data_IF_215329168657
#
_entry.id   IF_215329168657
#
_cell.length_a   1.000
_cell.length_b   1.000
_cell.length_c   1.000
_cell.angle_alpha   90.00
_cell.angle_beta   90.00
_cell.angle_gamma   90.00
#
_symmetry.space_group_name_H-M   'P 1'
#
loop_
_entity.id
_entity.type
_entity.pdbx_description
1 polymer ?
#
# COMPACT_ATOMS: atom_id res chain seq x y z
N UNK A 1 31.48 -17.95 -65.22
CA UNK A 1 30.40 -18.31 -65.21
C UNK A 1 29.25 -17.77 -64.55
N UNK A 2 28.22 -17.42 -64.81
CA UNK A 2 26.57 -16.78 -64.51
C UNK A 2 26.77 -16.52 -62.11
N UNK A 3 26.27 -15.44 -62.95
CA UNK A 3 25.09 -14.69 -62.08
C UNK A 3 23.94 -15.09 -61.38
N UNK A 4 23.31 -15.60 -60.32
CA UNK A 4 22.04 -15.47 -59.94
C UNK A 4 21.59 -15.25 -58.61
N UNK A 5 20.90 -14.11 -58.31
CA UNK A 5 20.03 -13.95 -56.81
C UNK A 5 19.00 -14.67 -57.11
N UNK A 6 18.68 -14.83 -55.46
CA UNK A 6 16.77 -14.49 -55.06
C UNK A 6 16.86 -14.44 -53.81
N UNK A 7 16.19 -13.05 -53.60
CA UNK A 7 15.50 -12.85 -52.19
C UNK A 7 14.00 -13.06 -53.03
N UNK A 8 13.24 -13.19 -51.63
CA UNK A 8 12.00 -13.74 -51.39
C UNK A 8 11.93 -14.35 -49.80
N UNK A 9 10.59 -13.57 -49.25
CA UNK A 9 9.79 -12.63 -49.41
C UNK A 9 9.32 -12.13 -47.76
N UNK A 10 8.62 -11.18 -48.10
CA UNK A 10 8.13 -10.70 -46.89
C UNK A 10 6.89 -10.04 -46.96
N UNK A 11 6.03 -10.64 -45.80
CA UNK A 11 4.63 -10.12 -45.69
C UNK A 11 3.28 -11.27 -45.78
N UNK A 12 2.55 -11.76 -44.88
CA UNK A 12 1.56 -12.28 -44.09
C UNK A 12 1.63 -11.90 -43.07
N UNK A 13 0.63 -11.63 -42.30
CA UNK A 13 -0.59 -10.98 -42.33
C UNK A 13 -1.36 -10.50 -41.24
N UNK A 14 -2.10 -9.26 -40.53
CA UNK A 14 -2.69 -8.95 -39.39
C UNK A 14 -3.63 -9.84 -39.45
N UNK A 15 -4.34 -9.64 -38.48
CA UNK A 15 -6.04 -9.95 -37.78
C UNK A 15 -6.24 -11.46 -36.99
N UNK A 16 -5.78 -10.91 -36.37
CA UNK A 16 -6.83 -11.91 -34.73
C UNK A 16 -7.30 -11.52 -33.60
N UNK A 17 -7.77 -10.04 -33.56
CA UNK A 17 -8.52 -9.54 -32.46
C UNK A 17 -9.63 -10.17 -31.97
N UNK A 18 -10.23 -10.45 -30.93
CA UNK A 18 -11.42 -11.02 -30.89
C UNK A 18 -11.16 -12.29 -30.61
N UNK A 19 -10.55 -13.21 -29.25
CA UNK A 19 -12.01 -13.76 -28.45
C UNK A 19 -11.05 -13.98 -27.29
N UNK A 20 -11.43 -13.32 -26.25
CA UNK A 20 -11.23 -14.05 -24.80
C UNK A 20 -11.33 -15.34 -24.17
N UNK A 21 -11.24 -15.41 -23.23
CA UNK A 21 -11.78 -15.67 -21.68
C UNK A 21 -10.72 -14.94 -21.10
N UNK A 22 -11.11 -14.12 -19.87
CA UNK A 22 -10.65 -14.11 -18.75
C UNK A 22 -10.40 -15.01 -18.20
N UNK A 23 -9.25 -15.25 -17.56
CA UNK A 23 -8.88 -16.66 -16.98
C UNK A 23 -8.70 -15.76 -15.57
N UNK A 24 -9.81 -15.65 -15.13
CA UNK A 24 -9.81 -15.29 -13.01
C UNK A 24 -9.14 -16.13 -12.02
N UNK A 25 -7.86 -15.47 -11.91
CA UNK A 25 -7.26 -16.42 -10.79
C UNK A 25 -8.03 -15.75 -9.78
N UNK A 26 -9.17 -16.54 -8.82
CA UNK A 26 -10.02 -16.34 -7.48
C UNK A 26 -8.69 -17.29 -6.53
N UNK A 27 -8.35 -16.31 -5.51
CA UNK A 27 -7.62 -17.10 -4.64
C UNK A 27 -8.28 -16.33 -2.99
N UNK A 28 -7.92 -17.32 -2.09
CA UNK A 28 -9.35 -17.55 -0.92
C UNK A 28 -9.90 -15.90 -0.48
N UNK A 29 -11.47 -16.04 0.21
CA UNK A 29 -11.65 -15.37 0.64
C UNK A 29 -11.25 -14.73 2.27
N UNK A 30 -11.93 -12.97 2.40
CA UNK A 30 -12.49 -12.21 3.33
C UNK A 30 -13.08 -13.37 4.38
N UNK A 31 -12.21 -13.58 5.53
CA UNK A 31 -12.85 -14.33 7.17
C UNK A 31 -11.57 -14.21 7.87
N UNK A 32 -10.89 -13.46 8.19
CA UNK A 32 -10.06 -12.84 9.35
C UNK A 32 -9.99 -11.50 9.48
N UNK A 33 -10.53 -10.49 10.12
CA UNK A 33 -10.48 -8.86 10.38
C UNK A 33 -9.20 -9.22 11.31
N UNK A 34 -8.37 -8.67 11.33
CA UNK A 34 -6.99 -8.81 12.59
C UNK A 34 -7.71 -6.70 12.39
N UNK A 35 -8.06 -6.19 13.40
CA UNK A 35 -8.39 -5.48 14.17
C UNK A 35 -7.14 -4.75 14.47
N UNK A 36 -6.25 -3.80 13.99
CA UNK A 36 -5.67 -3.18 14.78
C UNK A 36 -5.76 -2.00 15.37
N UNK A 37 -6.08 -1.80 17.10
CA UNK A 37 -6.22 -0.55 17.84
C UNK A 37 -5.39 0.20 17.85
N UNK A 38 -5.63 1.42 16.46
CA UNK A 38 -4.93 2.42 16.66
C UNK A 38 -5.07 3.57 17.99
N UNK A 39 -4.19 3.19 18.76
CA UNK A 39 -3.67 4.62 19.76
C UNK A 39 -2.34 5.75 19.26
N UNK A 40 -3.13 6.47 18.48
CA UNK A 40 -2.05 8.30 18.80
C UNK A 40 -0.91 7.67 19.67
N UNK A 41 0.05 7.00 18.68
CA UNK A 41 1.28 7.49 19.44
C UNK A 41 2.22 7.60 18.02
N UNK A 42 2.63 8.52 17.94
CA UNK A 42 3.80 8.85 16.86
C UNK A 42 5.06 8.12 17.19
N UNK A 43 5.21 7.51 15.93
CA UNK A 43 6.30 6.51 15.74
C UNK A 43 7.52 7.32 16.15
N UNK A 44 8.42 6.58 17.27
CA UNK A 44 9.45 6.73 18.05
C UNK A 44 10.46 6.04 16.92
N UNK A 45 11.41 6.84 16.52
CA UNK A 45 12.35 5.57 15.68
C UNK A 45 13.42 4.99 16.43
N UNK A 46 13.55 3.66 16.17
CA UNK A 46 13.93 2.97 16.94
C UNK A 46 15.97 3.20 16.81
N UNK A 47 16.82 3.75 17.09
CA UNK A 47 17.84 4.14 17.03
C UNK A 47 18.67 3.08 17.60
N UNK A 48 19.07 2.02 16.47
CA UNK A 48 20.36 1.13 16.80
C UNK A 48 21.55 1.66 17.43
N UNK A 49 21.71 1.28 18.96
CA UNK A 49 23.10 1.82 19.28
C UNK A 49 23.86 0.33 18.57
N UNK A 50 25.12 0.73 18.37
CA UNK A 50 26.18 0.09 18.06
C UNK A 50 27.08 -0.46 19.31
N UNK A 51 26.78 -1.51 19.96
CA UNK A 51 27.59 -2.11 21.14
C UNK A 51 29.07 -2.46 20.44
N UNK A 52 29.90 -1.14 21.11
CA UNK A 52 31.15 -1.08 21.15
C UNK A 52 31.55 -2.05 21.89
N UNK A 53 32.54 -3.37 21.98
CA UNK A 53 33.08 -4.36 23.39
C UNK A 53 33.22 -3.73 24.09
N UNK A 54 33.14 -3.68 25.63
CA UNK A 54 33.62 -2.96 26.54
C UNK A 54 33.46 -2.30 27.89
N UNK A 55 33.82 -3.43 28.64
CA UNK A 55 34.19 -3.48 30.32
C UNK A 55 32.62 -3.72 30.88
N UNK A 56 32.88 -4.55 32.16
CA UNK A 56 32.17 -5.38 33.41
C UNK A 56 31.77 -4.28 34.40
N UNK A 57 30.81 -3.99 34.75
CA UNK A 57 30.57 -3.63 36.18
C UNK A 57 29.13 -2.87 36.11
N UNK A 58 28.37 -3.65 37.06
CA UNK A 58 27.32 -3.36 37.93
C UNK A 58 26.19 -2.34 37.91
N UNK A 59 25.33 -2.56 38.69
CA UNK A 59 23.69 -2.15 39.39
C UNK A 59 22.47 -1.20 37.95
N UNK A 60 21.33 -2.24 38.55
CA UNK A 60 20.01 -2.10 39.51
C UNK A 60 19.37 -0.66 38.25
N UNK A 61 17.99 -1.59 38.60
CA UNK A 61 16.68 -0.17 38.61
C UNK A 61 16.29 0.43 36.95
N UNK A 62 14.91 -0.09 36.02
CA UNK A 62 13.36 -0.30 37.52
C UNK A 62 12.54 -0.79 36.76
N UNK A 63 11.79 -1.59 37.77
CA UNK A 63 10.63 -2.17 37.29
C UNK A 63 9.10 -0.91 37.44
N UNK A 64 8.33 -0.84 36.31
CA UNK A 64 7.10 0.09 36.73
C UNK A 64 6.18 -0.54 36.60
N UNK A 65 5.02 -0.98 37.71
CA UNK A 65 3.91 -1.14 37.87
C UNK A 65 2.74 -0.41 36.94
N UNK A 66 2.06 -1.28 36.32
CA UNK A 66 0.67 -0.63 36.24
C UNK A 66 -0.54 -1.00 36.66
N UNK A 67 -1.38 -0.73 37.51
CA UNK A 67 -2.57 -0.99 37.89
C UNK A 67 -3.58 -0.66 36.91
N UNK A 68 -4.36 -1.52 36.68
CA UNK A 68 -6.00 -1.05 36.13
C UNK A 68 -7.06 -1.26 37.02
N UNK A 69 -7.60 -0.44 37.01
CA UNK A 69 -8.92 -0.53 38.01
C UNK A 69 -9.89 -1.19 37.02
N UNK A 70 -10.85 -2.12 37.51
CA UNK A 70 -12.17 -2.37 36.73
C UNK A 70 -13.54 -1.46 37.09
N UNK A 71 -14.20 -0.83 36.53
CA UNK A 71 -15.71 -0.57 36.74
C UNK A 71 -16.56 -0.94 36.03
N UNK A 72 -18.04 -1.52 36.04
CA UNK A 72 -18.75 -2.19 35.59
C UNK A 72 -20.21 -1.43 34.85
N UNK A 73 -20.14 -2.26 33.59
CA UNK A 73 -21.88 -2.26 33.63
C UNK A 73 -22.92 -0.42 33.50
N UNK A 74 -23.79 -0.96 31.77
CA UNK A 74 -25.41 -0.59 31.71
C UNK A 74 -25.80 -0.11 30.61
N UNK A 75 -26.95 -0.62 29.96
CA UNK A 75 -27.68 -1.35 29.53
C UNK A 75 -28.32 -1.49 28.43
N UNK A 76 -29.18 -2.25 28.14
CA UNK A 76 -30.07 -2.29 26.57
C UNK A 76 -30.94 -1.55 26.44
N UNK A 77 -31.47 -1.50 25.31
CA UNK A 77 -32.89 -1.09 25.42
C UNK A 77 -33.31 -1.42 23.55
N UNK A 78 -34.38 -2.30 23.42
CA UNK A 78 -34.69 -2.45 21.92
C UNK A 78 -35.56 -1.93 21.19
N UNK A 79 -35.48 -2.49 19.60
CA UNK A 79 -36.15 -1.88 18.43
C UNK A 79 -37.39 -1.65 18.66
N UNK A 80 -38.29 -0.93 17.82
CA UNK A 80 -38.67 -1.66 16.29
C UNK A 80 -38.53 -1.43 14.89
N UNK A 81 -38.49 -2.20 13.94
CA UNK A 81 -38.58 -1.94 12.44
C UNK A 81 -40.06 -1.50 12.43
N UNK A 82 -40.46 -0.78 10.68
CA UNK A 82 -41.70 -0.41 10.40
C UNK A 82 -41.27 0.32 9.42
N UNK A 83 -41.01 -0.81 8.12
CA UNK A 83 -40.79 -0.75 6.48
C UNK A 83 -42.62 0.21 6.06
N UNK A 84 -42.49 0.76 4.98
CA UNK A 84 -43.40 0.89 3.74
C UNK A 84 -42.89 2.28 2.62
N UNK A 85 -43.05 1.39 1.26
CA UNK A 85 -42.98 2.85 0.12
C UNK A 85 -44.35 3.10 0.07
N UNK A 86 -44.87 4.13 -0.61
CA UNK A 86 -45.42 4.46 -2.13
C UNK A 86 -45.65 5.61 -2.22
N UNK A 87 -45.05 6.27 -3.26
CA UNK A 87 -46.52 6.84 -4.52
C UNK A 87 -47.09 8.24 -4.38
N UNK A 88 -46.71 9.38 -5.60
CA UNK A 88 -47.23 10.12 -5.87
C UNK A 88 -47.51 11.48 -5.79
N UNK A 89 -47.82 12.08 -6.16
CA UNK A 89 -47.84 13.79 -6.72
C UNK A 89 -48.88 14.26 -6.75
N UNK A 90 -48.96 15.43 -6.53
CA UNK A 90 -49.99 16.59 -7.09
C UNK A 90 -49.09 18.46 -6.38
N UNK A 91 -48.80 18.62 -7.54
CA UNK A 91 -49.58 20.09 -8.55
C UNK A 91 -50.18 21.06 -7.41
N UNK A 92 -49.48 22.27 -7.85
CA UNK A 92 -49.72 23.70 -7.78
C UNK A 92 -50.58 24.43 -6.66
N UNK A 93 -49.97 25.10 -5.97
CA UNK A 93 -51.01 26.43 -5.43
C UNK A 93 -49.94 27.83 -5.32
N UNK A 94 -50.55 29.06 -6.23
CA UNK A 94 -49.79 30.30 -5.89
C UNK A 94 -50.11 30.65 -4.47
N UNK A 95 -48.75 31.84 -3.91
CA UNK A 95 -48.67 32.51 -3.62
C UNK A 95 -47.47 32.83 -3.09
N UNK A 96 -46.49 34.52 -3.87
CA UNK A 96 -45.40 34.85 -3.36
C UNK A 96 -45.47 35.32 -1.97
N UNK A 97 -44.29 35.26 -1.44
CA UNK A 97 -44.10 36.56 -0.55
C UNK A 97 -42.77 36.97 -0.57
N UNK A 98 -42.67 37.71 -0.92
CA UNK A 98 -40.81 38.49 -0.81
C UNK A 98 -40.00 37.87 0.04
N UNK A 99 -39.02 36.61 -0.14
CA UNK A 99 -38.10 36.14 0.56
C UNK A 99 -36.67 36.94 0.87
N UNK A 100 -36.60 37.15 2.26
CA UNK A 100 -35.31 38.23 2.30
C UNK A 100 -34.06 36.66 1.85
N UNK A 101 -33.25 37.94 0.81
CA UNK A 101 -31.82 37.16 0.32
C UNK A 101 -31.33 36.56 1.48
N UNK A 102 -31.30 34.86 1.62
CA UNK A 102 -30.25 34.56 2.32
C UNK A 102 -29.01 34.83 2.43
N UNK A 103 -28.48 35.30 3.81
CA UNK A 103 -27.25 35.78 3.73
C UNK A 103 -26.13 34.37 3.50
N UNK A 104 -25.23 34.41 2.75
CA UNK A 104 -24.44 33.15 2.49
C UNK A 104 -24.41 32.69 4.03
N UNK A 105 -24.88 31.09 3.62
CA UNK A 105 -24.80 30.56 4.73
C UNK A 105 -23.42 30.07 4.84
N UNK A 106 -22.91 30.29 5.90
CA UNK A 106 -21.65 29.59 5.97
C UNK A 106 -21.99 27.83 6.24
N UNK A 107 -21.22 27.34 4.88
CA UNK A 107 -20.74 26.18 4.63
C UNK A 107 -20.49 25.74 5.73
N UNK A 108 -21.18 25.07 6.95
CA UNK A 108 -20.70 23.70 7.78
C UNK A 108 -19.96 22.68 7.11
N UNK A 109 -18.86 22.72 7.00
CA UNK A 109 -17.70 21.71 6.69
C UNK A 109 -18.12 20.54 7.08
N UNK A 110 -18.54 19.11 7.01
CA UNK A 110 -18.74 17.85 7.36
C UNK A 110 -17.25 17.22 7.25
N UNK A 111 -16.86 17.70 8.22
CA UNK A 111 -15.82 17.33 8.33
C UNK A 111 -15.70 15.81 9.28
N UNK A 112 -15.78 14.65 8.60
CA UNK A 112 -15.46 13.34 8.66
C UNK A 112 -16.50 12.44 7.60
N UNK A 113 -16.11 12.50 6.34
CA UNK A 113 -16.12 11.23 5.64
C UNK A 113 -14.72 10.44 5.53
N UNK A 114 -14.94 9.30 6.30
CA UNK A 114 -13.85 8.22 6.75
C UNK A 114 -13.09 7.52 5.11
N UNK A 115 -13.63 8.27 4.32
CA UNK A 115 -13.07 7.79 3.29
C UNK A 115 -13.34 9.04 1.67
N UNK A 116 -12.32 10.06 2.01
CA UNK A 116 -12.32 11.35 1.11
C UNK A 116 -12.34 10.56 -0.14
N UNK A 117 -13.30 10.51 -1.19
CA UNK A 117 -12.97 9.83 -2.34
C UNK A 117 -12.21 10.69 -3.23
N UNK A 118 -11.90 10.33 -4.36
CA UNK A 118 -10.75 11.28 -5.30
C UNK A 118 -11.80 12.49 -5.81
N UNK A 119 -12.92 12.25 -5.84
CA UNK A 119 -14.14 13.40 -6.36
C UNK A 119 -13.82 14.41 -5.31
N UNK A 120 -13.82 13.50 -3.99
CA UNK A 120 -13.85 14.61 -2.77
C UNK A 120 -12.75 15.55 -2.87
N UNK A 121 -11.89 15.10 -2.88
CA UNK A 121 -10.51 15.60 -3.49
C UNK A 121 -10.70 17.11 -3.89
N UNK A 122 -10.56 16.47 -5.28
CA UNK A 122 -10.99 17.41 -6.32
C UNK A 122 -11.58 18.57 -6.26
N UNK A 123 -12.67 18.45 -5.87
CA UNK A 123 -13.83 19.30 -4.74
C UNK A 123 -13.14 20.22 -3.62
N UNK A 124 -12.55 19.79 -3.00
CA UNK A 124 -11.66 20.75 -2.16
C UNK A 124 -10.91 21.41 -2.79
N UNK A 125 -9.94 20.73 -3.54
CA UNK A 125 -9.15 21.24 -4.29
C UNK A 125 -10.09 22.76 -5.17
N UNK A 126 -10.69 22.71 -6.29
CA UNK A 126 -11.65 23.39 -6.77
C UNK A 126 -12.14 24.10 -6.21
N UNK A 127 -12.53 24.16 -4.81
CA UNK A 127 -13.53 24.96 -3.50
C UNK A 127 -12.32 26.04 -2.84
N UNK A 128 -10.93 25.71 -3.12
CA UNK A 128 -9.72 26.64 -2.77
C UNK A 128 -8.84 27.17 -3.86
N UNK A 129 -9.60 26.73 -5.28
CA UNK A 129 -8.96 27.79 -6.14
C UNK A 129 -7.56 27.23 -7.14
N UNK A 130 -7.35 25.96 -6.25
CA UNK A 130 -6.34 25.06 -6.74
C UNK A 130 -6.84 23.99 -7.51
N UNK A 131 -5.82 23.57 -8.54
CA UNK A 131 -5.75 22.23 -9.10
C UNK A 131 -5.29 20.92 -7.85
N UNK A 132 -5.38 19.75 -8.57
CA UNK A 132 -4.82 18.42 -7.70
C UNK A 132 -3.53 18.80 -7.82
N UNK A 133 -2.19 18.18 -7.04
CA UNK A 133 -0.98 18.13 -7.61
C UNK A 133 -0.28 17.23 -8.50
N UNK A 134 0.91 18.23 -9.24
CA UNK A 134 1.44 17.58 -10.43
C UNK A 134 2.43 16.40 -9.83
N UNK A 135 2.86 15.77 -10.56
CA UNK A 135 3.96 14.38 -10.02
C UNK A 135 5.28 15.77 -10.18
N UNK A 136 6.07 14.85 -8.91
CA UNK A 136 7.22 15.87 -8.95
C UNK A 136 8.64 15.20 -9.69
N UNK A 137 9.61 15.79 -9.97
CA UNK A 137 10.83 15.86 -10.66
C UNK A 137 11.78 14.89 -9.58
N UNK A 138 13.16 14.36 -9.90
CA UNK A 138 13.92 13.91 -9.17
C UNK A 138 14.20 12.54 -8.90
N UNK A 139 15.08 11.66 -8.50
CA UNK A 139 15.26 10.19 -9.14
C UNK A 139 15.23 9.57 -7.33
N UNK A 140 15.00 8.21 -7.04
CA UNK A 140 15.26 7.36 -6.10
C UNK A 140 17.02 7.41 -6.02
N UNK A 141 17.29 7.33 -4.84
CA UNK A 141 18.94 7.06 -4.25
C UNK A 141 19.49 5.56 -4.76
N UNK A 142 19.03 4.79 -5.63
CA UNK A 142 18.98 3.62 -6.12
C UNK A 142 18.86 2.09 -4.95
N UNK A 143 18.37 1.02 -5.29
CA UNK A 143 19.30 -0.54 -4.85
C UNK A 143 20.18 -0.95 -4.80
N UNK A 144 20.56 -1.92 -3.60
CA UNK A 144 21.95 -2.44 -3.58
C UNK A 144 22.01 -4.18 -4.94
N UNK A 145 20.93 -4.06 -5.63
CA UNK A 145 20.38 -5.62 -6.41
C UNK A 145 21.28 -7.21 -6.01
N UNK A 146 21.47 -7.30 -4.42
CA UNK A 146 22.13 -8.02 -4.01
C UNK A 146 21.25 -9.35 -3.93
N UNK A 147 22.21 -10.32 -4.09
CA UNK A 147 21.91 -11.91 -3.98
C UNK A 147 22.18 -12.50 -2.80
N UNK A 148 21.24 -12.75 -1.84
CA UNK A 148 20.61 -13.69 -1.26
C UNK A 148 21.45 -14.69 -0.78
N UNK A 149 22.18 -15.78 0.24
CA UNK A 149 22.45 -17.01 0.29
C UNK A 149 21.93 -17.92 -0.60
N UNK A 150 20.67 -18.06 -0.40
CA UNK A 150 19.75 -18.92 -0.88
C UNK A 150 19.51 -18.76 -2.14
N UNK A 151 20.22 -17.61 -3.44
CA UNK A 151 20.35 -17.61 -4.86
C UNK A 151 19.53 -16.68 -5.02
N UNK A 152 18.37 -15.93 -3.95
CA UNK A 152 17.17 -15.11 -4.59
C UNK A 152 17.65 -13.81 -4.92
N UNK A 153 17.13 -13.26 -5.89
CA UNK A 153 17.57 -11.88 -6.11
C UNK A 153 17.26 -10.80 -5.33
N UNK A 154 17.77 -9.96 -5.20
CA UNK A 154 17.11 -8.70 -4.38
C UNK A 154 16.42 -7.61 -5.05
N UNK A 155 16.06 -6.37 -4.65
CA UNK A 155 15.52 -5.00 -4.83
C UNK A 155 16.93 -4.53 -6.00
N UNK A 156 16.50 -4.33 -7.08
CA UNK A 156 17.51 -3.58 -7.87
C UNK A 156 16.95 -1.67 -7.98
N UNK A 157 17.61 -0.97 -8.58
CA UNK A 157 17.14 0.24 -8.82
C UNK A 157 16.19 0.35 -9.82
N UNK A 158 15.94 -0.32 -11.07
CA UNK A 158 15.18 -0.31 -11.87
C UNK A 158 13.40 -0.82 -10.98
N UNK A 159 13.42 -1.54 -10.21
CA UNK A 159 12.15 -2.30 -9.17
C UNK A 159 12.02 -0.77 -8.45
N UNK A 160 12.92 -0.36 -7.58
CA UNK A 160 12.62 1.39 -6.77
C UNK A 160 12.39 2.19 -7.54
N UNK A 161 12.67 2.54 -8.74
CA UNK A 161 12.39 3.25 -9.60
C UNK A 161 11.11 3.39 -10.24
N UNK A 162 10.58 2.11 -10.51
CA UNK A 162 9.20 2.00 -11.00
C UNK A 162 8.48 1.80 -10.47
N UNK A 163 8.32 1.12 -8.87
CA UNK A 163 7.88 1.70 -8.00
C UNK A 163 7.33 3.10 -7.85
N UNK A 164 8.36 3.90 -7.36
CA UNK A 164 8.37 5.39 -7.15
C UNK A 164 7.76 6.05 -7.95
N UNK A 165 7.96 5.50 -8.97
CA UNK A 165 6.98 6.50 -10.66
C UNK A 165 5.75 6.49 -10.71
N UNK A 166 5.38 4.67 -10.20
CA UNK A 166 3.80 4.34 -10.45
C UNK A 166 3.49 4.97 -8.78
N UNK A 167 4.10 4.88 -7.87
CA UNK A 167 3.36 5.06 -6.63
C UNK A 167 2.58 6.41 -6.92
N UNK A 168 3.70 7.76 -7.49
CA UNK A 168 3.39 8.63 -7.14
C UNK A 168 2.35 9.53 -8.23
N UNK A 169 2.60 8.48 -9.64
CA UNK A 169 1.41 8.66 -10.68
C UNK A 169 0.10 8.32 -9.99
N UNK A 170 -0.27 7.38 -9.14
CA UNK A 170 -1.47 7.17 -8.54
C UNK A 170 -1.85 8.06 -7.26
N UNK A 171 -1.09 8.69 -6.66
CA UNK A 171 -0.87 9.85 -5.47
C UNK A 171 -1.62 10.90 -6.21
N UNK A 172 -0.91 11.51 -7.31
CA UNK A 172 -0.97 12.36 -7.99
C UNK A 172 -2.57 12.75 -9.06
N UNK A 173 -3.00 11.36 -9.29
CA UNK A 173 -3.87 10.73 -10.37
C UNK A 173 -5.34 10.68 -9.14
N UNK A 174 -4.98 10.59 -7.90
CA UNK A 174 -6.19 10.22 -6.96
C UNK A 174 -6.06 11.77 -6.06
N UNK A 175 -5.89 12.87 -6.50
CA UNK A 175 -5.37 14.09 -6.03
C UNK A 175 -4.66 14.21 -4.18
N UNK A 176 -4.03 13.23 -4.29
CA UNK A 176 -2.93 12.74 -3.00
C UNK A 176 -1.83 14.15 -3.34
N UNK A 177 -0.96 14.25 -2.04
CA UNK A 177 -0.03 15.13 -2.67
C UNK A 177 1.01 13.93 -2.96
N UNK A 178 2.27 14.17 -3.83
CA UNK A 178 3.08 13.36 -3.83
C UNK A 178 4.38 12.77 -2.95
N UNK A 179 4.53 12.25 -2.98
CA UNK A 179 6.22 11.90 -1.78
C UNK A 179 7.50 12.13 -3.06
N UNK A 180 8.27 13.13 -2.59
CA UNK A 180 9.50 13.33 -3.17
C UNK A 180 10.33 12.23 -3.33
N UNK A 181 10.98 11.72 -4.68
CA UNK A 181 11.42 10.51 -4.74
C UNK A 181 12.80 10.63 -4.37
N UNK A 182 13.20 11.28 -3.56
CA UNK A 182 14.32 10.82 -2.92
C UNK A 182 14.23 10.23 -1.59
N UNK A 183 12.70 10.34 -1.17
CA UNK A 183 12.35 9.93 -0.07
C UNK A 183 11.79 8.10 0.16
N UNK A 184 11.21 7.89 -1.57
CA UNK A 184 10.89 6.72 -1.47
C UNK A 184 12.24 6.13 -1.63
N UNK A 185 12.57 4.54 -0.79
CA UNK A 185 13.40 4.66 -0.36
C UNK A 185 14.09 3.07 -0.25
N UNK A 186 15.40 2.24 -0.93
CA UNK A 186 15.49 0.86 -0.64
C UNK A 186 15.25 0.87 1.07
N UNK A 187 14.74 -0.38 1.45
CA UNK A 187 14.50 -0.61 2.67
C UNK A 187 15.18 -2.66 3.32
N UNK A 188 16.43 -2.14 3.77
CA UNK A 188 16.98 -3.94 3.60
C UNK A 188 16.56 -4.34 4.98
N UNK A 189 16.13 -4.04 5.75
CA UNK A 189 15.00 -4.77 6.39
C UNK A 189 13.91 -5.48 6.38
N UNK A 190 12.94 -4.36 5.63
CA UNK A 190 12.03 -5.28 4.48
C UNK A 190 12.55 -6.76 3.50
N UNK A 191 13.91 -6.49 2.86
CA UNK A 191 14.02 -6.86 2.16
C UNK A 191 14.76 -8.01 2.82
N UNK A 192 15.35 -8.18 3.73
CA UNK A 192 15.64 -9.48 4.96
C UNK A 192 14.16 -10.56 5.25
N UNK A 193 13.50 -9.65 5.12
CA UNK A 193 11.79 -10.37 5.67
C UNK A 193 11.22 -11.15 4.33
N UNK A 194 11.38 -10.31 3.19
CA UNK A 194 11.07 -10.80 1.87
C UNK A 194 11.94 -12.19 1.64
N UNK A 195 13.23 -12.28 1.66
CA UNK A 195 14.71 -13.28 1.36
C UNK A 195 13.76 -14.37 2.48
N UNK A 196 13.66 -14.31 3.93
CA UNK A 196 13.18 -15.53 4.20
C UNK A 196 12.24 -15.89 4.24
N UNK A 197 11.17 -15.33 3.93
CA UNK A 197 9.68 -15.52 3.21
C UNK A 197 10.45 -16.78 1.44
N UNK A 198 11.41 -16.08 1.04
CA UNK A 198 11.82 -16.72 -0.52
C UNK A 198 12.51 -17.83 -0.32
N UNK A 199 13.39 -18.07 1.08
CA UNK A 199 14.47 -19.43 0.58
C UNK A 199 13.48 -20.18 1.75
N UNK A 200 12.42 -19.95 2.35
CA UNK A 200 11.17 -21.59 2.59
C UNK A 200 11.44 -22.42 2.07
N UNK A 201 12.27 -23.89 2.49
CA UNK A 201 12.08 -24.71 1.28
C UNK A 201 11.17 -25.49 1.05
N UNK A 202 9.94 -24.76 1.37
CA UNK A 202 8.70 -25.81 0.88
C UNK A 202 8.22 -25.43 -0.49
N UNK A 203 7.93 -26.54 -1.27
CA UNK A 203 7.37 -26.57 -2.43
C UNK A 203 6.36 -25.63 -2.66
N UNK A 204 5.26 -25.58 -1.29
CA UNK A 204 4.48 -24.38 -1.60
C UNK A 204 4.48 -22.81 -1.29
N UNK A 205 4.07 -22.34 -2.61
CA UNK A 205 4.60 -20.81 -2.30
C UNK A 205 4.18 -20.40 -1.29
N UNK A 206 3.37 -20.09 -0.52
CA UNK A 206 2.47 -19.93 0.88
C UNK A 206 2.72 -20.27 1.99
N UNK A 207 3.74 -21.01 1.82
CA UNK A 207 4.53 -21.33 2.71
C UNK A 207 5.07 -20.14 3.45
N UNK A 208 5.41 -20.06 4.79
CA UNK A 208 6.25 -18.36 5.16
C UNK A 208 5.45 -17.25 4.58
N UNK A 209 4.50 -17.34 4.13
CA UNK A 209 3.88 -16.05 3.40
C UNK A 209 2.54 -15.46 4.49
N UNK A 210 3.36 -14.12 4.82
CA UNK A 210 2.43 -13.22 5.96
C UNK A 210 3.30 -12.33 6.70
N UNK A 211 2.84 -11.72 7.16
CA UNK A 211 2.75 -10.91 8.51
C UNK A 211 4.10 -11.12 9.09
N UNK A 212 4.54 -10.32 10.63
CA UNK A 212 4.84 -11.09 11.61
C UNK A 212 4.08 -12.36 12.53
N UNK A 213 4.74 -13.25 12.62
CA UNK A 213 4.12 -14.33 13.45
C UNK A 213 4.09 -15.67 12.56
N UNK A 214 4.15 -15.13 11.10
CA UNK A 214 4.26 -16.44 10.44
C UNK A 214 5.36 -17.27 10.42
N UNK A 215 5.42 -18.81 10.03
CA UNK A 215 6.82 -19.36 10.73
C UNK A 215 7.11 -19.98 9.38
N UNK A 216 8.17 -20.13 8.83
CA UNK A 216 9.39 -21.38 8.09
C UNK A 216 8.22 -22.84 8.58
N UNK A 217 8.60 -23.47 6.50
CA UNK A 217 8.50 -25.00 7.41
C UNK A 217 9.58 -25.32 7.71
N UNK A 218 11.03 -24.77 7.66
CA UNK A 218 12.32 -25.51 8.37
C UNK A 218 12.06 -25.09 10.02
N UNK A 219 11.56 -24.02 10.60
CA UNK A 219 11.78 -23.59 11.45
C UNK A 219 12.70 -22.55 11.81
N UNK A 220 12.87 -21.68 10.64
CA UNK A 220 14.25 -20.74 10.79
C UNK A 220 13.42 -19.10 11.44
N UNK A 221 13.84 -19.06 12.27
CA UNK A 221 13.39 -18.07 13.44
C UNK A 221 13.04 -16.31 12.02
N UNK A 222 12.25 -15.77 12.33
CA UNK A 222 11.54 -14.43 11.90
C UNK A 222 12.68 -14.03 11.59
N UNK A 223 13.17 -13.07 10.60
CA UNK A 223 14.06 -11.63 10.13
C UNK A 223 13.31 -10.97 9.85
N UNK A 224 13.93 -9.24 9.86
CA UNK A 224 13.44 -8.29 8.90
C UNK A 224 12.52 -7.87 9.66
N UNK A 225 11.75 -6.26 8.43
CA UNK A 225 10.40 -6.41 8.89
C UNK A 225 9.77 -6.27 8.34
N UNK A 226 8.18 -5.94 9.03
CA UNK A 226 6.98 -6.46 8.38
C UNK A 226 6.32 -5.31 7.27
N UNK A 227 5.69 -5.07 6.66
CA UNK A 227 4.86 -4.41 5.67
C UNK A 227 3.55 -4.52 5.10
N UNK A 228 3.35 -3.66 3.88
CA UNK A 228 2.50 -4.16 3.15
C UNK A 228 3.36 -5.07 2.17
N UNK A 229 2.39 -6.36 1.87
CA UNK A 229 2.96 -7.60 1.34
C UNK A 229 2.19 -7.60 -0.13
N UNK A 230 3.01 -7.99 -1.26
CA UNK A 230 2.09 -8.31 -2.31
C UNK A 230 3.23 -9.55 -3.46
N UNK A 231 2.55 -10.43 -3.61
CA UNK A 231 3.50 -11.96 -4.13
C UNK A 231 3.36 -11.94 -6.04
N UNK A 232 3.33 -13.33 -6.34
CA UNK A 232 3.35 -13.77 -7.65
C UNK A 232 4.30 -13.70 -8.88
N UNK A 233 3.67 -14.17 -9.95
CA UNK A 233 4.53 -14.26 -11.05
C UNK A 233 4.43 -13.15 -11.57
N UNK A 234 5.19 -12.27 -12.59
CA UNK A 234 5.49 -10.90 -13.44
C UNK A 234 5.12 -9.66 -12.87
N UNK A 235 5.17 -10.02 -11.82
CA UNK A 235 5.18 -7.98 -10.72
C UNK A 235 6.65 -7.55 -11.06
N UNK A 236 6.37 -6.67 -11.42
CA UNK A 236 7.28 -5.54 -10.94
C UNK A 236 7.26 -4.35 -9.92
N UNK A 237 8.22 -3.59 -9.78
CA UNK A 237 7.64 -2.31 -8.47
C UNK A 237 6.42 -1.78 -8.97
N UNK A 238 5.92 -1.14 -10.45
CA UNK A 238 4.90 -0.86 -11.18
C UNK A 238 3.75 -1.27 -10.72
N UNK A 239 3.54 -2.73 -10.89
CA UNK A 239 2.17 -3.50 -10.86
C UNK A 239 2.34 -3.77 -8.99
N UNK A 240 3.17 -3.81 -8.53
CA UNK A 240 2.88 -4.08 -6.68
C UNK A 240 2.61 -2.63 -6.79
N UNK A 241 2.39 -1.30 -6.98
CA UNK A 241 2.02 -0.05 -6.43
C UNK A 241 0.35 -0.37 -6.86
N UNK A 242 0.19 -0.76 -7.90
CA UNK A 242 -1.34 -0.80 -8.69
C UNK A 242 -2.12 -1.88 -7.70
N UNK A 243 -1.42 -2.81 -7.44
CA UNK A 243 -2.52 -4.24 -6.81
C UNK A 243 -2.49 -3.57 -5.45
N UNK A 244 -1.47 -2.64 -4.70
CA UNK A 244 -1.43 -2.06 -2.98
C UNK A 244 -2.66 -0.69 -3.46
N UNK A 245 -2.72 0.10 -4.32
CA UNK A 245 -3.81 0.86 -4.54
C UNK A 245 -5.32 -0.25 -4.91
N UNK A 246 -5.55 -0.66 -5.36
CA UNK A 246 -6.79 -1.38 -5.78
C UNK A 246 -6.99 -2.44 -4.54
N UNK A 247 -6.61 -2.44 -3.68
CA UNK A 247 -6.49 -3.56 -1.97
C UNK A 247 -6.86 -2.38 -0.86
N UNK A 248 -8.63 -1.88 -0.68
CA UNK A 248 -8.76 -0.97 0.72
C UNK A 248 -7.74 -0.94 1.95
N UNK A 249 -7.35 -2.19 2.52
CA UNK A 249 -6.70 -2.89 3.42
C UNK A 249 -5.46 -2.06 3.11
N UNK A 250 -4.32 -2.66 1.93
CA UNK A 250 -3.20 -1.84 1.95
C UNK A 250 -2.94 -0.33 1.53
N UNK A 251 -4.21 0.26 0.68
CA UNK A 251 -4.31 1.59 0.19
C UNK A 251 -4.16 2.30 1.77
N UNK A 252 -5.12 1.83 2.86
CA UNK A 252 -5.10 2.97 3.69
C UNK A 252 -4.38 3.16 4.26
N UNK A 253 -3.09 1.56 4.70
CA UNK A 253 -2.01 1.88 5.11
C UNK A 253 -0.45 2.63 4.36
N UNK A 254 -0.37 2.25 3.33
CA UNK A 254 0.17 2.56 2.54
C UNK A 254 0.25 3.95 1.63
N UNK A 255 -0.71 4.06 1.14
CA UNK A 255 -0.91 5.37 0.42
C UNK A 255 -1.51 6.31 1.90
N UNK A 256 -2.59 6.21 2.43
CA UNK A 256 -2.68 7.15 3.50
C UNK A 256 -3.68 8.01 2.93
N UNK A 257 -5.07 8.04 2.39
CA UNK A 257 -5.75 8.74 1.39
C UNK A 257 -6.21 9.90 2.55
N UNK A 258 -6.42 9.89 3.92
CA UNK A 258 -7.11 10.74 4.66
C UNK A 258 -5.81 11.31 5.27
N UNK A 259 -4.37 11.17 4.61
CA UNK A 259 -3.49 11.81 5.54
C UNK A 259 -3.10 13.36 5.19
N UNK A 260 -3.62 14.23 5.87
CA UNK A 260 -3.37 15.61 5.50
C UNK A 260 -2.36 16.50 5.88
N UNK A 261 -1.77 16.08 6.64
CA UNK A 261 -0.39 16.31 7.16
C UNK A 261 0.64 16.85 5.74
N UNK A 262 1.84 17.43 6.11
CA UNK A 262 2.73 17.37 5.01
C UNK A 262 3.44 15.72 4.40
N UNK A 263 3.99 15.85 3.04
CA UNK A 263 4.77 14.80 2.61
C UNK A 263 5.84 14.98 2.44
N UNK A 264 6.57 15.97 3.31
CA UNK A 264 8.02 16.57 2.99
C UNK A 264 8.73 15.70 3.76
N UNK A 265 8.31 15.16 5.24
CA UNK A 265 9.29 14.57 5.70
C UNK A 265 8.78 13.27 6.11
N UNK A 266 7.79 12.62 4.59
CA UNK A 266 7.46 11.40 4.86
C UNK A 266 8.37 10.06 3.95
N UNK A 267 8.46 9.24 4.27
CA UNK A 267 9.38 7.87 4.12
C UNK A 267 8.71 6.91 3.39
N UNK A 268 9.22 6.36 2.27
CA UNK A 268 7.92 5.48 1.64
C UNK A 268 9.57 4.26 1.35
N UNK A 269 9.53 3.23 2.30
CA UNK A 269 10.01 2.19 2.26
C UNK A 269 9.81 1.17 1.34
N UNK A 270 10.64 0.76 0.65
CA UNK A 270 10.23 -0.72 -0.58
C UNK A 270 11.26 -1.65 -0.67
N UNK A 271 11.26 -2.75 -0.67
CA UNK A 271 11.66 -4.18 -1.01
C UNK A 271 11.18 -5.02 -2.12
N UNK A 272 11.74 -5.63 -2.92
CA UNK A 272 11.38 -6.68 -4.16
C UNK A 272 12.45 -7.48 -4.07
N UNK A 273 12.29 -8.72 -4.01
CA UNK A 273 12.92 -9.96 -4.13
C UNK A 273 12.33 -10.67 -5.62
N UNK A 274 13.20 -11.28 -6.34
CA UNK A 274 13.07 -12.11 -7.40
C UNK A 274 13.46 -13.67 -7.17
N UNK A 275 12.54 -14.60 -8.09
CA UNK A 275 12.54 -15.94 -7.52
C UNK A 275 12.74 -16.59 -5.88
N UNK A 276 12.91 -17.92 -5.67
CA UNK A 276 12.47 -18.11 -4.37
C UNK A 276 13.31 -19.94 -4.29
N UNK A 277 12.78 -20.34 -3.02
CA UNK A 277 13.35 -21.72 -3.04
C UNK A 277 11.75 -22.40 -2.77
N UNK A 278 11.66 -23.98 -3.18
CA UNK A 278 12.99 -24.54 -4.18
C UNK A 278 12.91 -24.08 -5.69
N UNK A 279 11.72 -23.78 -6.17
CA UNK A 279 11.44 -23.62 -7.80
C UNK A 279 11.14 -22.62 -7.94
N UNK A 280 10.98 -21.43 -7.29
CA UNK A 280 10.34 -20.24 -7.90
C UNK A 280 11.54 -19.46 -8.68
N UNK A 281 11.10 -19.32 -10.18
CA UNK A 281 11.94 -18.94 -10.87
C UNK A 281 11.88 -17.12 -11.15
N UNK A 282 12.39 -16.80 -11.59
CA UNK A 282 13.18 -14.90 -11.41
C UNK A 282 12.00 -14.40 -11.55
N UNK A 283 10.95 -14.59 -12.34
CA UNK A 283 9.61 -13.99 -12.55
C UNK A 283 8.62 -13.91 -10.99
N UNK A 284 8.87 -14.87 -10.21
CA UNK A 284 7.98 -14.81 -9.25
C UNK A 284 8.11 -14.08 -8.18
N UNK A 285 8.03 -12.96 -7.56
CA UNK A 285 8.27 -11.91 -6.95
C UNK A 285 7.90 -11.86 -5.74
N UNK A 286 8.42 -11.47 -4.78
CA UNK A 286 8.28 -11.22 -3.63
C UNK A 286 8.20 -9.24 -3.00
N UNK A 287 7.79 -8.33 -2.83
CA UNK A 287 7.59 -7.20 -2.43
C UNK A 287 6.99 -6.99 -1.23
N UNK A 288 7.70 -5.52 -0.78
CA UNK A 288 7.07 -5.12 0.19
C UNK A 288 7.13 -3.73 0.70
N UNK A 289 6.15 -3.25 0.95
CA UNK A 289 6.26 -1.54 1.27
C UNK A 289 5.65 -0.68 2.96
N UNK A 290 6.35 0.14 3.20
CA UNK A 290 5.83 0.66 4.34
C UNK A 290 5.45 2.25 4.08
N UNK A 291 4.69 2.80 5.07
CA UNK A 291 5.01 4.19 5.19
C UNK A 291 5.38 4.51 6.39
N UNK A 292 6.74 5.35 6.59
CA UNK A 292 7.71 5.83 7.38
C UNK A 292 7.54 7.50 7.68
N UNK A 293 8.73 7.84 8.63
CA UNK A 293 9.07 8.78 8.92
C UNK A 293 10.29 9.09 8.46
N UNK A 294 10.98 10.34 8.01
CA UNK A 294 12.39 10.75 7.83
C UNK A 294 13.18 10.95 8.98
#
# INVERSE_FOLDING_TARGET
MLKRSLAVGAVFGSVLALTLPFVGGAGPSLAQSAVAQGTDALPVAASSTYASSGRVGDTSAAAAIVTIGASTTSAASTVPASSSSSSAKDVEHLAQKPVPKPQPKSVSVPGTSTSSSTSARQAAHTAAGTSCPANVGGSTAGAPGRTSSGGVGGTTSADLAAFAKTFNAIRVANCLDPIPLRNIRYDSCLEARLFWIAEDPSPDVTSAWGHNGTKRSDGVPAVGCDGNLAGGSGNTGSTVATKWWNSAAHQKSLYRPSYSGSTSGVVICFAMVHGGLPNDGYSFTRAAARWGGC
#
